data_IF_739909193668
#
_entry.id   IF_739909193668
#
_cell.length_a   1.000
_cell.length_b   1.000
_cell.length_c   1.000
_cell.angle_alpha   90.00
_cell.angle_beta   90.00
_cell.angle_gamma   90.00
#
_symmetry.space_group_name_H-M   'P 1'
#
loop_
_entity.id
_entity.type
_entity.pdbx_description
1 polymer ?
#
# COMPACT_ATOMS: atom_id res chain seq x y z
N UNK A 1 -17.61 -0.24 5.13
CA UNK A 1 -16.48 0.02 3.61
C UNK A 1 -15.58 -0.89 3.14
N UNK A 2 -15.62 -1.73 3.19
CA UNK A 2 -14.58 -2.66 2.91
C UNK A 2 -13.53 -2.04 1.70
N UNK A 3 -12.11 -1.34 2.10
CA UNK A 3 -11.39 -0.85 1.17
C UNK A 3 -10.56 -1.95 0.32
N UNK A 4 -10.27 -2.76 1.20
CA UNK A 4 -9.40 -4.16 1.32
C UNK A 4 -10.01 -4.60 -0.49
N UNK A 5 -11.51 -4.78 -0.76
CA UNK A 5 -11.95 -5.24 -2.52
C UNK A 5 -11.75 -4.31 -3.22
N UNK A 6 -10.88 -3.20 -3.29
CA UNK A 6 -9.93 -2.10 -4.08
C UNK A 6 -8.99 -1.80 -4.14
N UNK A 7 -8.05 -2.96 -3.20
CA UNK A 7 -6.95 -2.32 -3.55
C UNK A 7 -6.01 -2.92 -4.31
N UNK A 8 -5.52 -1.86 -4.86
CA UNK A 8 -4.43 -3.10 -6.15
C UNK A 8 -3.80 -4.21 -5.65
N UNK A 9 -3.80 -5.31 -5.80
CA UNK A 9 -2.88 -6.72 -5.09
C UNK A 9 -1.12 -5.86 -5.50
N UNK A 10 -0.70 -6.34 -4.61
CA UNK A 10 0.86 -6.35 -4.55
C UNK A 10 1.80 -7.14 -5.06
N UNK A 11 3.08 -7.08 -5.45
CA UNK A 11 3.73 -8.37 -6.03
C UNK A 11 3.67 -9.33 -5.42
N UNK A 12 3.98 -10.64 -5.35
CA UNK A 12 4.93 -12.05 -4.95
C UNK A 12 6.06 -11.89 -4.43
N UNK A 13 6.54 -12.36 -3.76
CA UNK A 13 8.49 -12.24 -2.85
C UNK A 13 8.37 -11.38 -1.80
N UNK A 14 9.31 -10.64 -1.90
CA UNK A 14 9.94 -9.65 -0.85
C UNK A 14 9.35 -8.31 -0.89
N UNK A 15 8.90 -8.12 -0.02
CA UNK A 15 7.49 -7.28 0.33
C UNK A 15 8.60 -6.66 1.18
N UNK A 16 9.39 -5.40 0.69
CA UNK A 16 9.73 -4.18 1.17
C UNK A 16 9.36 -2.71 0.95
N UNK A 17 9.70 -2.28 1.94
CA UNK A 17 9.37 -0.84 3.01
C UNK A 17 9.38 0.19 1.89
N UNK A 18 8.56 1.26 0.83
CA UNK A 18 8.56 2.01 0.35
C UNK A 18 8.81 3.23 0.30
N UNK A 19 9.12 3.41 1.72
CA UNK A 19 9.81 4.61 2.42
C UNK A 19 11.34 4.67 1.52
N UNK A 20 12.14 5.94 1.35
CA UNK A 20 13.08 6.29 0.03
C UNK A 20 14.33 5.74 0.60
N UNK A 21 15.16 5.23 -0.14
CA UNK A 21 16.09 3.95 0.53
C UNK A 21 16.09 3.00 1.56
N UNK A 22 14.58 2.80 2.15
CA UNK A 22 14.64 1.40 3.22
C UNK A 22 14.37 0.48 2.62
N UNK A 23 15.11 -0.49 2.89
CA UNK A 23 14.70 -2.15 2.84
C UNK A 23 14.14 -2.76 3.61
N UNK A 24 13.95 -2.58 4.65
CA UNK A 24 13.40 -3.94 5.83
C UNK A 24 11.60 -3.76 5.30
N UNK A 25 11.55 -5.30 5.85
CA UNK A 25 10.53 -6.30 5.11
C UNK A 25 9.46 -5.26 5.46
N UNK A 26 8.16 -5.09 4.72
CA UNK A 26 7.03 -4.25 5.36
C UNK A 26 5.90 -5.60 6.48
N UNK A 27 5.60 -4.89 7.17
CA UNK A 27 4.52 -5.67 7.88
C UNK A 27 3.31 -4.90 7.48
N UNK A 28 2.91 -3.31 6.81
CA UNK A 28 1.79 -3.31 6.73
C UNK A 28 1.36 -2.26 5.07
N UNK A 29 0.24 -2.31 4.42
CA UNK A 29 -0.12 -1.63 3.49
C UNK A 29 -0.93 -0.73 4.08
N UNK A 30 -0.67 0.21 3.35
CA UNK A 30 -1.38 1.85 3.03
C UNK A 30 -2.08 1.77 1.97
N UNK A 31 -3.51 1.24 2.01
CA UNK A 31 -3.78 1.99 0.79
C UNK A 31 -4.23 3.60 0.75
N UNK A 32 -4.30 3.87 -0.44
CA UNK A 32 -4.13 5.56 -0.94
C UNK A 32 -4.96 5.52 -1.95
N UNK A 33 -5.48 7.00 -2.04
CA UNK A 33 -6.23 7.29 -3.00
C UNK A 33 -5.84 8.94 -3.35
N UNK A 34 -5.13 8.97 -4.68
CA UNK A 34 -5.26 10.56 -5.09
C UNK A 34 -6.53 11.03 -6.30
N UNK A 35 -7.57 11.65 -5.50
CA UNK A 35 -8.91 11.83 -6.33
C UNK A 35 -8.38 12.90 -7.45
N UNK A 36 -7.32 13.43 -7.41
CA UNK A 36 -7.40 14.35 -8.69
C UNK A 36 -6.80 12.92 -10.28
N UNK A 37 -6.35 12.31 -9.38
CA UNK A 37 -5.70 11.39 -10.72
C UNK A 37 -6.52 9.45 -10.76
N UNK A 38 -7.13 9.33 -9.69
CA UNK A 38 -7.77 7.79 -9.64
C UNK A 38 -9.31 7.89 -9.09
N UNK A 39 -9.83 7.28 -9.84
CA UNK A 39 -11.44 6.85 -9.58
C UNK A 39 -11.71 6.69 -7.89
N UNK A 40 -12.47 7.36 -7.29
CA UNK A 40 -13.23 6.82 -5.96
C UNK A 40 -13.10 5.56 -5.32
N UNK A 41 -13.03 4.43 -6.19
CA UNK A 41 -12.72 2.93 -5.86
C UNK A 41 -11.70 2.52 -5.20
N UNK A 42 -10.99 2.97 -6.48
CA UNK A 42 -9.72 2.48 -6.48
C UNK A 42 -8.94 3.05 -5.32
N UNK A 43 -8.03 1.65 -4.84
CA UNK A 43 -6.88 2.48 -3.71
C UNK A 43 -5.70 1.63 -4.03
N UNK A 44 -4.48 2.83 -4.34
CA UNK A 44 -3.22 2.11 -4.51
C UNK A 44 -2.33 1.23 -2.84
N UNK A 45 -1.14 0.63 -3.03
CA UNK A 45 -0.90 0.08 -1.64
C UNK A 45 0.25 1.01 -1.45
N UNK A 46 0.71 1.54 -0.88
CA UNK A 46 2.56 1.48 -0.20
C UNK A 46 2.31 0.69 0.87
N UNK A 47 3.78 -0.08 0.74
CA UNK A 47 4.32 -1.01 1.57
C UNK A 47 4.98 0.00 2.85
N UNK A 48 4.94 -0.68 4.23
CA UNK A 48 5.77 -0.27 5.03
C UNK A 48 6.19 -1.16 6.11
N UNK A 49 7.40 -1.11 6.70
CA UNK A 49 7.51 -1.16 8.16
C UNK A 49 7.30 -0.62 9.07
N UNK A 50 7.52 -0.95 10.61
CA UNK A 50 6.98 -0.86 11.37
C UNK A 50 7.21 0.82 11.83
N UNK A 51 8.75 0.88 11.34
CA UNK A 51 9.29 2.03 11.58
C UNK A 51 8.96 3.49 11.11
N UNK A 52 8.77 3.01 9.56
CA UNK A 52 8.29 3.93 8.39
C UNK A 52 6.82 4.73 8.11
N UNK A 53 6.02 3.58 8.85
CA UNK A 53 4.60 3.52 8.44
C UNK A 53 3.95 4.60 9.08
N UNK A 54 4.62 5.32 10.14
CA UNK A 54 3.47 6.57 11.01
C UNK A 54 4.41 7.98 10.00
N UNK A 55 5.43 7.81 9.11
CA UNK A 55 6.00 9.26 8.58
C UNK A 55 4.86 9.06 6.80
N UNK A 56 4.97 7.64 6.64
CA UNK A 56 4.34 7.29 5.59
C UNK A 56 2.80 7.59 5.44
N UNK A 57 2.39 7.06 6.46
CA UNK A 57 0.81 7.43 6.83
C UNK A 57 0.15 9.16 7.00
N UNK A 58 1.65 10.12 7.47
CA UNK A 58 1.76 11.48 7.21
C UNK A 58 1.60 12.14 6.44
N UNK A 59 2.28 11.53 5.60
CA UNK A 59 2.47 12.29 4.22
C UNK A 59 1.20 12.03 3.70
N UNK A 60 1.04 10.91 3.71
CA UNK A 60 -1.00 10.74 2.64
C UNK A 60 -1.65 11.51 3.37
N UNK A 61 -1.96 11.60 4.77
CA UNK A 61 -2.83 11.99 5.67
C UNK A 61 -2.64 13.44 5.10
N UNK A 62 -1.68 14.32 5.45
CA UNK A 62 -1.10 15.80 4.73
C UNK A 62 -2.40 15.96 3.53
N UNK A 63 -2.71 15.39 2.62
CA UNK A 63 -3.27 15.64 1.35
C UNK A 63 -4.46 14.54 1.11
N UNK A 64 -5.21 14.34 2.46
CA UNK A 64 -6.22 13.44 2.11
C UNK A 64 -6.45 12.39 1.53
N UNK A 65 -5.11 11.75 0.86
CA UNK A 65 -4.82 10.33 0.01
C UNK A 65 -4.74 9.37 0.98
N UNK A 66 -4.61 9.40 2.56
CA UNK A 66 -4.93 8.39 3.19
C UNK A 66 -6.05 7.80 2.94
N UNK A 67 -5.94 6.64 3.19
CA UNK A 67 -7.71 5.51 3.58
C UNK A 67 -7.75 5.03 4.58
N UNK A 68 -6.71 4.07 4.71
CA UNK A 68 -6.41 2.90 5.59
C UNK A 68 -5.30 1.92 5.62
N UNK A 69 -4.72 2.20 6.72
CA UNK A 69 -3.44 1.02 6.93
C UNK A 69 -3.94 -0.60 7.52
N UNK A 70 -3.68 -1.83 6.66
CA UNK A 70 -4.04 -2.66 6.88
C UNK A 70 -2.30 -3.80 7.48
N UNK A 71 -2.89 -4.84 7.61
CA UNK A 71 -1.80 -5.95 7.66
C UNK A 71 -1.23 -6.35 6.46
N UNK A 72 -0.17 -6.26 6.17
CA UNK A 72 0.97 -6.97 4.66
C UNK A 72 0.24 -7.70 4.11
N UNK A 73 -0.23 -9.17 5.87
CA UNK A 73 -1.06 -10.18 4.90
C UNK A 73 -2.38 -10.01 4.79
N UNK A 74 -3.03 -9.52 4.93
CA UNK A 74 -4.69 -9.02 3.95
C UNK A 74 -4.45 -8.36 3.01
N UNK A 75 -3.23 -8.18 2.24
CA UNK A 75 -3.41 -7.60 0.47
C UNK A 75 -3.05 -8.95 -0.45
N UNK A 76 -4.31 -8.92 -1.14
CA UNK A 76 -3.97 -9.21 -2.30
C UNK A 76 -2.47 -9.71 -2.92
N UNK A 77 -2.01 -10.64 -3.48
CA UNK A 77 -1.02 -10.60 -4.18
C UNK A 77 -1.08 -11.15 -5.48
N UNK A 78 -0.15 -10.80 -6.50
CA UNK A 78 -0.08 -10.96 -7.37
C UNK A 78 1.37 -11.94 -8.21
N UNK A 79 1.58 -12.49 -9.15
CA UNK A 79 2.91 -13.35 -9.47
C UNK A 79 3.54 -12.48 -11.05
N UNK A 80 4.30 -11.42 -10.58
CA UNK A 80 4.59 -10.54 -11.52
C UNK A 80 5.37 -11.68 -13.14
N UNK A 81 5.74 -12.77 -12.88
CA UNK A 81 6.48 -13.51 -13.37
C UNK A 81 5.42 -14.62 -14.08
N UNK A 82 4.44 -14.68 -13.60
CA UNK A 82 3.90 -15.59 -14.40
C UNK A 82 3.26 -15.56 -16.08
N UNK A 83 3.69 -15.94 -16.74
CA UNK A 83 4.36 -16.42 -18.20
C UNK A 83 2.46 -16.89 -18.17
N UNK A 84 1.60 -16.03 -19.15
CA UNK A 84 0.38 -17.53 -19.69
C UNK A 84 0.99 -18.44 -20.07
#
# INVERSE_FOLDING_TARGET
MDLLGSADPVAEGDLVCSAKGCRAPAAWGLLWNNPKIHTPQRRKVWLACDTHRPTLEEFLGRRDYWKQTVPVADLARFDPDARP
#
